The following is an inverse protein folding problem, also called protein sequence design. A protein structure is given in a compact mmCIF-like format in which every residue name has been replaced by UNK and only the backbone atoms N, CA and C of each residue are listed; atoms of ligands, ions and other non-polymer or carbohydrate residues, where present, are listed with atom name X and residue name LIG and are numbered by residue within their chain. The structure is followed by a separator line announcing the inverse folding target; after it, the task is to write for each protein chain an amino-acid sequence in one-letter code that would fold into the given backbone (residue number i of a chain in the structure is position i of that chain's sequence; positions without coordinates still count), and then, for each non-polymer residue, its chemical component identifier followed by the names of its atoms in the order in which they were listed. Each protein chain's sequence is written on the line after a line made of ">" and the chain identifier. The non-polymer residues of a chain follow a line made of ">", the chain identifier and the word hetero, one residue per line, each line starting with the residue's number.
data_IF_022030754967
#
_entry.id   IF_022030754967
#
_cell.length_a   1.000
_cell.length_b   1.000
_cell.length_c   1.000
_cell.angle_alpha   90.00
_cell.angle_beta   90.00
_cell.angle_gamma   90.00
#
_symmetry.space_group_name_H-M   'P 1'
#
loop_
_entity.id
_entity.type
_entity.pdbx_description
1 polymer ?
#
# COMPACT_ATOMS: atom_id res chain seq x y z
N UNK A 1 -21.46 -3.22 -33.49
CA UNK A 1 -21.68 -4.66 -33.25
C UNK A 1 -21.21 -5.07 -31.58
N UNK A 2 -19.41 -5.26 -31.13
CA UNK A 2 -18.53 -5.61 -30.80
C UNK A 2 -18.86 -4.76 -29.27
N UNK A 3 -19.51 -3.53 -29.02
CA UNK A 3 -19.35 -3.06 -27.90
C UNK A 3 -19.94 -3.06 -26.69
N UNK A 4 -21.08 -3.31 -28.40
CA UNK A 4 -22.77 -3.66 -27.05
C UNK A 4 -22.91 -5.07 -26.70
N UNK A 5 -22.44 -6.11 -27.18
CA UNK A 5 -22.01 -7.77 -26.91
C UNK A 5 -20.82 -7.33 -25.54
N UNK A 6 -20.11 -6.47 -25.45
CA UNK A 6 -18.94 -6.38 -24.63
C UNK A 6 -19.83 -5.84 -23.25
N UNK A 7 -20.42 -4.70 -23.26
CA UNK A 7 -21.22 -4.29 -22.35
C UNK A 7 -21.98 -5.05 -21.31
N UNK A 8 -23.14 -5.87 -22.13
CA UNK A 8 -23.39 -6.51 -21.86
C UNK A 8 -22.96 -7.79 -21.07
N UNK A 9 -21.68 -8.21 -21.69
CA UNK A 9 -21.40 -9.23 -20.36
C UNK A 9 -20.26 -8.61 -19.40
N UNK A 10 -19.93 -7.13 -19.37
CA UNK A 10 -19.60 -6.59 -18.27
C UNK A 10 -20.56 -6.29 -17.18
N UNK A 11 -22.02 -6.20 -17.95
CA UNK A 11 -23.23 -6.18 -16.69
C UNK A 11 -23.34 -7.24 -16.41
N UNK A 12 -23.46 -8.52 -16.64
CA UNK A 12 -23.50 -9.89 -16.31
C UNK A 12 -22.64 -9.95 -15.04
N UNK A 13 -21.09 -9.93 -15.38
CA UNK A 13 -20.21 -9.73 -14.52
C UNK A 13 -20.30 -9.51 -13.60
N UNK A 14 -20.64 -7.70 -13.56
CA UNK A 14 -21.27 -6.66 -12.08
C UNK A 14 -22.42 -7.39 -11.46
N UNK A 15 -22.99 -7.82 -11.97
CA UNK A 15 -23.93 -8.57 -11.50
C UNK A 15 -23.71 -10.05 -10.49
N UNK A 16 -23.01 -10.66 -11.18
CA UNK A 16 -22.37 -11.86 -10.69
C UNK A 16 -21.62 -11.40 -9.22
N UNK A 17 -20.23 -10.59 -9.43
CA UNK A 17 -19.74 -10.51 -8.19
C UNK A 17 -20.78 -9.43 -7.65
N UNK A 18 -21.68 -8.76 -7.77
CA UNK A 18 -22.58 -8.39 -6.69
C UNK A 18 -23.63 -9.29 -6.04
N UNK A 19 -23.97 -10.15 -6.68
CA UNK A 19 -24.63 -11.40 -6.04
C UNK A 19 -24.14 -12.26 -5.42
N UNK A 20 -23.45 -13.06 -5.73
CA UNK A 20 -21.91 -14.28 -5.73
C UNK A 20 -21.19 -13.45 -4.42
N UNK A 21 -20.98 -12.38 -4.52
CA UNK A 21 -19.86 -12.00 -3.39
C UNK A 21 -18.49 -11.92 -3.90
N UNK A 22 -18.22 -12.43 -4.75
CA UNK A 22 -16.75 -12.85 -5.89
C UNK A 22 -15.85 -11.59 -6.34
N UNK A 23 -15.04 -11.85 -6.57
CA UNK A 23 -14.06 -10.85 -7.70
C UNK A 23 -13.26 -11.79 -8.07
N UNK A 24 -12.87 -11.13 -9.61
CA UNK A 24 -12.47 -12.23 -10.12
C UNK A 24 -12.31 -13.78 -10.26
N UNK A 25 -12.10 -14.30 -11.22
CA UNK A 25 -11.92 -15.99 -11.67
C UNK A 25 -11.44 -16.52 -10.71
N UNK A 26 -10.29 -15.95 -9.92
CA UNK A 26 -9.71 -16.57 -8.38
C UNK A 26 -9.54 -15.46 -7.72
N UNK A 27 -9.00 -14.32 -7.87
CA UNK A 27 -8.94 -13.12 -7.13
C UNK A 27 -8.96 -11.88 -7.53
N UNK A 28 -9.25 -10.67 -6.80
CA UNK A 28 -9.50 -9.35 -7.57
C UNK A 28 -8.70 -9.46 -8.52
N UNK A 29 -6.99 -9.21 -7.60
CA UNK A 29 -5.68 -8.96 -8.79
C UNK A 29 -6.06 -9.72 -10.49
N UNK A 30 -6.97 -10.80 -10.49
CA UNK A 30 -7.13 -10.81 -12.01
C UNK A 30 -7.43 -9.72 -12.95
N UNK A 31 -7.84 -8.50 -12.12
CA UNK A 31 -7.70 -7.77 -12.97
C UNK A 31 -6.78 -6.56 -13.05
N UNK A 32 -5.31 -6.52 -12.74
CA UNK A 32 -4.95 -5.80 -12.78
C UNK A 32 -4.20 -5.92 -14.20
N UNK A 33 -3.73 -7.22 -14.74
CA UNK A 33 -3.87 -7.97 -15.52
C UNK A 33 -4.64 -7.77 -17.26
N UNK A 34 -5.91 -7.67 -16.91
CA UNK A 34 -7.24 -7.72 -17.61
C UNK A 34 -7.01 -6.41 -18.77
N UNK A 35 -7.72 -6.81 -20.23
CA UNK A 35 -8.32 -5.65 -20.99
C UNK A 35 -9.07 -4.25 -20.27
N UNK A 36 -10.02 -4.89 -19.50
CA UNK A 36 -10.29 -3.82 -18.43
C UNK A 36 -9.53 -2.88 -17.57
N UNK A 37 -8.52 -2.89 -17.32
CA UNK A 37 -7.51 -2.45 -16.37
C UNK A 37 -6.86 -1.64 -17.64
N UNK A 38 -6.62 -1.89 -19.01
CA UNK A 38 -5.63 -1.42 -19.93
C UNK A 38 -6.79 -0.68 -20.44
N UNK A 39 -7.90 -0.75 -20.38
CA UNK A 39 -9.02 0.47 -20.67
C UNK A 39 -9.08 1.31 -19.73
N UNK A 40 -9.15 1.02 -18.37
CA UNK A 40 -9.12 2.17 -17.11
C UNK A 40 -8.11 3.28 -17.01
N UNK A 41 -6.58 2.61 -16.69
CA UNK A 41 -5.16 2.94 -16.71
C UNK A 41 -5.24 4.33 -18.48
N UNK A 42 -5.92 4.24 -19.31
CA UNK A 42 -6.22 4.44 -20.68
C UNK A 42 -7.27 6.05 -20.54
N UNK A 43 -8.55 5.97 -19.73
CA UNK A 43 -8.97 7.27 -19.59
C UNK A 43 -8.80 8.33 -19.35
N UNK A 44 -8.70 9.27 -19.88
CA UNK A 44 -8.36 10.65 -19.38
C UNK A 44 -8.92 11.20 -18.35
N UNK A 45 -10.37 10.18 -17.62
CA UNK A 45 -10.73 10.98 -16.43
C UNK A 45 -9.81 10.21 -15.33
N UNK A 46 -8.71 9.85 -15.15
CA UNK A 46 -7.54 9.04 -14.48
C UNK A 46 -6.46 9.81 -14.80
N UNK A 47 -6.17 10.75 -15.98
CA UNK A 47 -4.66 11.07 -16.41
C UNK A 47 -4.17 11.98 -14.80
N UNK A 48 -4.70 12.20 -13.98
CA UNK A 48 -4.28 12.72 -12.69
C UNK A 48 -4.50 11.98 -11.11
N UNK A 49 -4.69 10.70 -11.46
CA UNK A 49 -5.61 9.92 -10.37
C UNK A 49 -5.19 9.01 -10.71
N UNK A 50 -4.52 8.15 -9.03
CA UNK A 50 -4.13 6.32 -9.71
C UNK A 50 -5.73 5.66 -10.35
N UNK A 51 -5.34 5.19 -11.17
CA UNK A 51 -6.81 4.52 -11.38
C UNK A 51 -7.41 3.29 -11.12
N UNK A 52 -8.22 2.99 -10.43
CA UNK A 52 -9.26 1.81 -10.01
C UNK A 52 -8.73 0.34 -10.03
N UNK A 53 -8.58 -0.31 -9.08
CA UNK A 53 -7.64 -1.54 -8.80
C UNK A 53 -8.68 -2.72 -9.28
N UNK A 54 -9.97 -2.42 -9.48
CA UNK A 54 -11.08 -3.68 -9.53
C UNK A 54 -12.15 -2.68 -9.91
N UNK A 55 -13.15 -3.23 -10.58
CA UNK A 55 -14.50 -2.52 -11.11
C UNK A 55 -15.55 -2.51 -9.01
N UNK A 56 -15.96 -1.15 -9.21
CA UNK A 56 -16.87 -1.44 -7.77
C UNK A 56 -17.81 -2.12 -7.48
N UNK A 57 -18.25 -3.01 -8.26
CA UNK A 57 -19.04 -4.77 -8.24
C UNK A 57 -18.10 -5.03 -7.59
N UNK A 58 -16.80 -5.25 -7.27
CA UNK A 58 -15.82 -6.07 -6.69
C UNK A 58 -15.70 -5.70 -5.11
N UNK A 59 -16.11 -4.58 -5.26
CA UNK A 59 -16.18 -4.21 -3.55
C UNK A 59 -17.24 -4.88 -2.84
N UNK A 60 -16.66 -4.93 -1.19
CA UNK A 60 -17.97 -5.29 -0.63
C UNK A 60 -19.05 -3.93 -0.49
N UNK A 61 -20.20 -4.12 -0.50
CA UNK A 61 -21.50 -3.05 -0.76
C UNK A 61 -22.10 -2.73 0.61
N UNK A 62 -22.75 -1.95 1.09
CA UNK A 62 -23.33 -0.99 1.49
C UNK A 62 -25.03 -1.72 1.84
N UNK A 63 -25.81 -1.62 3.00
CA UNK A 63 -27.10 -1.61 2.90
C UNK A 63 -27.89 -0.71 2.05
N UNK A 64 -28.67 -1.76 1.09
CA UNK A 64 -29.30 -0.45 0.41
C UNK A 64 -28.76 -0.20 -1.10
N UNK A 65 -27.46 -1.20 -1.53
CA UNK A 65 -26.85 -1.07 -2.89
C UNK A 65 -27.62 -1.84 -3.28
N UNK A 66 -27.15 -1.98 -5.23
CA UNK A 66 -28.01 -2.66 -6.06
C UNK A 66 -26.60 -2.77 -6.98
N UNK A 67 -27.31 -4.28 -7.81
CA UNK A 67 -26.17 -4.53 -9.07
C UNK A 67 -26.06 -2.94 -10.37
N UNK A 68 -27.29 -2.76 -10.00
CA UNK A 68 -27.11 -1.49 -11.07
C UNK A 68 -26.66 -0.51 -10.41
N UNK A 69 -26.36 -0.14 -9.06
CA UNK A 69 -26.25 1.40 -8.69
C UNK A 69 -25.27 0.91 -7.61
N UNK A 70 -24.07 0.01 -7.75
CA UNK A 70 -23.11 -0.20 -6.38
C UNK A 70 -22.31 0.81 -5.78
N UNK A 71 -22.58 0.45 -4.41
CA UNK A 71 -22.13 1.55 -3.48
C UNK A 71 -20.83 0.65 -2.38
N UNK A 72 -19.76 0.77 -2.78
CA UNK A 72 -19.25 0.23 -2.03
C UNK A 72 -18.45 0.67 -0.21
N UNK A 73 -18.47 -0.28 0.52
CA UNK A 73 -18.68 0.26 2.15
C UNK A 73 -17.66 1.06 2.47
N UNK A 74 -16.67 0.53 1.24
CA UNK A 74 -15.06 1.57 1.91
C UNK A 74 -14.70 1.58 0.20
N UNK A 75 -14.41 2.40 -0.17
CA UNK A 75 -14.32 2.53 -1.94
C UNK A 75 -12.06 2.80 -1.65
N UNK A 76 -12.19 3.46 -1.03
CA UNK A 76 -10.98 3.52 -0.75
C UNK A 76 -9.89 2.47 -0.30
N UNK A 77 -10.36 1.43 0.28
CA UNK A 77 -10.00 0.17 0.92
C UNK A 77 -9.70 -0.89 0.01
N UNK A 78 -10.80 -0.42 -0.94
CA UNK A 78 -11.09 -1.49 -1.98
C UNK A 78 -10.41 -1.60 -3.19
N UNK A 79 -10.08 -0.07 -3.43
CA UNK A 79 -8.83 0.28 -4.14
C UNK A 79 -7.62 0.50 -4.16
N UNK A 80 -7.25 0.21 -3.11
CA UNK A 80 -5.90 0.41 -2.24
C UNK A 80 -4.91 -0.98 -2.51
N UNK A 81 -3.72 -0.96 -3.54
CA UNK A 81 -3.12 -2.12 -3.78
C UNK A 81 -2.50 -2.28 -2.44
N UNK A 82 -2.31 -4.20 -2.51
CA UNK A 82 -1.62 -5.11 -1.38
C UNK A 82 -0.20 -3.81 -0.89
N UNK A 83 0.84 -3.85 -1.45
CA UNK A 83 1.90 -3.08 -0.66
C UNK A 83 1.63 -1.78 0.21
N UNK A 84 0.32 -0.68 0.00
CA UNK A 84 -0.11 -0.21 1.11
C UNK A 84 -0.88 -0.54 2.16
N UNK A 85 -1.56 -1.66 2.24
CA UNK A 85 -1.85 -1.93 3.39
C UNK A 85 -0.53 -2.23 3.99
N UNK A 86 -0.02 -3.33 3.89
CA UNK A 86 0.69 -3.96 4.52
C UNK A 86 2.18 -2.87 5.19
N UNK A 87 2.08 -1.77 4.35
CA UNK A 87 3.02 -0.73 4.23
C UNK A 87 2.75 -0.27 5.87
N UNK A 88 1.80 0.20 5.81
CA UNK A 88 0.67 0.80 7.21
C UNK A 88 0.54 -0.09 8.61
N UNK A 89 0.65 -1.11 8.22
CA UNK A 89 0.66 -2.38 9.79
C UNK A 89 2.13 -2.56 10.11
N UNK A 90 2.97 -2.26 9.02
CA UNK A 90 4.31 -2.97 9.37
C UNK A 90 5.26 -1.57 9.65
N UNK A 91 4.86 -0.17 9.26
CA UNK A 91 5.66 0.80 10.17
C UNK A 91 4.79 0.74 11.60
N UNK A 92 3.56 1.42 11.77
CA UNK A 92 3.03 1.14 13.20
C UNK A 92 3.66 -0.15 14.04
N UNK A 93 3.31 -1.13 13.51
CA UNK A 93 3.99 -2.41 14.65
C UNK A 93 5.49 -2.51 14.57
N UNK A 94 6.32 -2.03 13.55
CA UNK A 94 7.51 -2.01 13.88
C UNK A 94 8.19 -0.56 14.35
N UNK A 95 7.61 0.16 14.48
CA UNK A 95 8.12 1.95 14.86
C UNK A 95 7.15 2.19 16.09
N UNK A 96 6.50 1.15 16.14
CA UNK A 96 5.75 1.51 17.57
C UNK A 96 4.86 2.64 17.60
N UNK A 97 4.15 3.51 16.87
CA UNK A 97 3.20 4.42 16.59
C UNK A 97 2.05 4.55 16.10
N UNK A 98 1.31 5.17 16.12
CA UNK A 98 -0.34 5.52 15.63
C UNK A 98 -0.25 6.61 14.56
N UNK A 99 -1.09 6.58 14.04
CA UNK A 99 -1.44 7.94 13.17
C UNK A 99 0.05 8.85 12.82
N UNK A 100 -0.27 9.91 11.68
CA UNK A 100 1.07 10.85 11.28
C UNK A 100 1.70 11.40 12.51
N UNK A 101 1.00 12.13 13.18
CA UNK A 101 1.33 12.64 14.46
C UNK A 101 1.04 12.22 15.57
N UNK A 102 -0.19 11.83 15.39
CA UNK A 102 -0.96 10.74 16.75
C UNK A 102 -1.98 10.47 16.42
N UNK A 103 -2.61 9.60 17.36
CA UNK A 103 -4.16 8.15 17.63
C UNK A 103 -5.08 9.29 17.25
N UNK A 104 -5.11 10.55 17.10
CA UNK A 104 -6.51 11.68 16.96
C UNK A 104 -6.72 11.87 15.33
N UNK A 105 -5.31 11.50 14.43
CA UNK A 105 -5.80 11.21 12.95
C UNK A 105 -6.47 10.44 12.52
N UNK A 106 -7.23 9.69 13.25
CA UNK A 106 -8.29 8.65 13.14
C UNK A 106 -9.45 9.45 13.34
N UNK A 107 -9.76 10.28 14.15
CA UNK A 107 -10.72 10.88 14.62
C UNK A 107 -11.54 11.85 13.76
N UNK A 108 -12.47 11.48 12.85
CA UNK A 108 -13.68 11.45 12.24
C UNK A 108 -12.60 11.24 10.02
N UNK A 109 -11.21 10.70 10.61
CA UNK A 109 -11.31 10.14 8.90
C UNK A 109 -12.10 8.68 9.01
N UNK A 110 -12.17 8.57 7.52
CA UNK A 110 -12.56 7.78 6.77
C UNK A 110 -12.99 6.25 7.99
N UNK A 111 -11.30 6.03 8.77
CA UNK A 111 -11.62 4.80 9.52
C UNK A 111 -12.82 4.87 10.27
N UNK A 112 -12.49 6.15 11.35
CA UNK A 112 -13.74 6.42 12.82
C UNK A 112 -15.38 6.15 11.57
N UNK A 113 -15.45 6.96 11.17
CA UNK A 113 -16.54 6.46 9.97
C UNK A 113 -17.15 5.92 9.89
N UNK A 114 -16.63 4.72 9.25
CA UNK A 114 -16.84 3.30 8.62
C UNK A 114 -16.47 2.35 10.10
N UNK A 115 -15.98 2.35 11.09
CA UNK A 115 -15.79 1.44 12.10
C UNK A 115 -16.67 1.82 13.63
N UNK A 116 -16.33 3.49 13.94
CA UNK A 116 -17.52 3.76 15.04
C UNK A 116 -18.30 4.03 14.80
N UNK A 117 -19.07 5.03 13.70
CA UNK A 117 -20.57 5.23 13.21
C UNK A 117 -21.11 4.24 12.67
N UNK A 118 -20.50 3.66 11.86
CA UNK A 118 -21.26 2.63 10.80
C UNK A 118 -20.89 1.27 11.62
N UNK A 119 -19.94 0.44 12.36
CA UNK A 119 -19.67 -0.29 12.92
C UNK A 119 -19.07 -0.63 14.34
N UNK A 120 -18.16 -1.70 14.35
CA UNK A 120 -17.77 -2.18 15.92
C UNK A 120 -17.59 -1.26 16.60
N UNK A 121 -17.52 -0.20 17.00
CA UNK A 121 -16.69 1.30 17.58
C UNK A 121 -15.60 1.43 18.14
N UNK A 122 -14.71 1.21 16.96
CA UNK A 122 -13.65 0.75 16.77
C UNK A 122 -12.94 2.15 16.33
N UNK A 123 -11.90 3.13 16.99
CA UNK A 123 -11.71 4.41 17.22
C UNK A 123 -9.83 4.58 16.35
N UNK A 124 -9.04 3.32 16.41
CA UNK A 124 -8.20 3.21 15.79
C UNK A 124 -7.72 1.73 15.32
N UNK A 125 -7.02 1.91 14.34
CA UNK A 125 -6.50 0.18 14.00
C UNK A 125 -6.19 -0.53 14.73
N UNK A 126 -6.05 -1.62 14.94
CA UNK A 126 -5.39 -3.18 15.96
C UNK A 126 -3.60 -2.88 15.54
N UNK A 127 -3.35 -2.11 14.76
CA UNK A 127 -1.43 -1.79 14.47
C UNK A 127 -1.58 -0.73 15.57
N UNK A 128 -2.08 0.07 15.53
CA UNK A 128 -1.64 1.21 16.44
C UNK A 128 -1.90 0.27 18.35
N UNK A 129 -2.25 -0.64 18.66
CA UNK A 129 -2.08 -1.24 19.73
C UNK A 129 -1.22 -1.47 20.20
N UNK A 130 -0.53 -1.63 21.39
CA UNK A 130 0.66 -2.47 21.80
C UNK A 130 0.95 -3.73 21.56
N UNK A 131 1.72 -4.43 21.22
CA UNK A 131 1.78 -5.61 20.59
C UNK A 131 1.85 -6.42 21.54
N UNK A 132 1.88 -8.23 21.61
CA UNK A 132 2.62 -8.82 22.29
C UNK A 132 3.38 -9.35 21.52
N UNK A 133 4.41 -10.21 22.18
CA UNK A 133 5.49 -10.68 21.71
C UNK A 133 5.69 -11.79 20.48
N UNK A 134 4.31 -11.98 20.37
CA UNK A 134 3.99 -13.02 19.17
C UNK A 134 3.42 -12.28 17.90
N UNK A 135 3.24 -10.98 18.37
CA UNK A 135 2.68 -9.86 17.42
C UNK A 135 3.39 -9.77 16.01
N UNK A 136 2.97 -9.99 14.88
CA UNK A 136 4.22 -9.67 14.06
C UNK A 136 2.99 -8.50 12.65
N UNK A 137 3.83 -8.03 12.08
CA UNK A 137 3.34 -6.81 11.14
C UNK A 137 2.32 -7.54 10.25
N UNK A 138 2.18 -8.45 9.65
CA UNK A 138 1.13 -9.50 9.15
C UNK A 138 0.21 -9.82 9.71
N UNK A 139 0.12 -10.49 11.35
CA UNK A 139 -0.46 -10.71 11.99
C UNK A 139 -0.59 -9.97 13.41
N UNK A 140 -1.19 -8.87 13.59
CA UNK A 140 -1.26 -8.32 14.56
C UNK A 140 -1.63 -8.99 16.24
N UNK A 141 -0.97 -9.28 17.30
CA UNK A 141 -1.89 -9.55 18.23
C UNK A 141 -1.42 -8.64 19.64
N UNK A 142 -2.67 -7.89 19.45
CA UNK A 142 -2.62 -6.68 20.47
C UNK A 142 -2.38 -7.27 22.31
N UNK A 143 -1.45 -6.96 22.48
CA UNK A 143 -1.64 -7.40 24.18
C UNK A 143 -3.28 -7.21 24.74
N UNK A 144 -3.85 -6.08 24.77
CA UNK A 144 -5.07 -6.07 24.93
C UNK A 144 -5.96 -5.86 24.18
N UNK A 145 -6.87 -6.93 23.65
CA UNK A 145 -7.87 -6.87 22.79
C UNK A 145 -8.63 -6.26 22.48
N UNK A 146 -9.53 -5.09 23.57
CA UNK A 146 -10.17 -4.43 23.38
C UNK A 146 -9.49 -2.70 23.16
N UNK A 147 -8.09 -2.76 23.27
CA UNK A 147 -7.69 -1.81 22.86
C UNK A 147 -8.38 -0.66 21.20
N UNK A 148 -8.72 -1.13 20.77
CA UNK A 148 -9.54 -0.17 19.74
C UNK A 148 -10.64 0.31 19.84
N UNK A 149 -11.23 -0.14 20.97
CA UNK A 149 -12.70 0.34 21.84
C UNK A 149 -12.90 1.42 22.50
N UNK A 150 -11.80 1.80 23.31
CA UNK A 150 -11.05 2.74 24.26
C UNK A 150 -11.59 4.18 23.80
N UNK A 151 -11.90 5.27 23.84
CA UNK A 151 -12.39 6.57 23.80
C UNK A 151 -10.61 6.97 23.65
N UNK A 152 -10.39 8.20 23.11
CA UNK A 152 -9.52 8.89 23.26
C UNK A 152 -9.14 9.47 24.68
N UNK A 153 -8.20 9.87 25.10
CA UNK A 153 -8.05 10.01 26.75
C UNK A 153 -8.20 9.43 27.86
N UNK A 154 -8.88 8.71 27.67
CA UNK A 154 -8.73 7.20 28.62
C UNK A 154 -7.66 6.71 29.34
N UNK A 155 -7.82 6.59 30.84
CA UNK A 155 -6.50 5.67 31.51
C UNK A 155 -6.24 4.30 29.81
N UNK A 156 -6.84 3.73 30.10
CA UNK A 156 -6.74 2.09 29.35
C UNK A 156 -6.35 2.55 27.74
N UNK A 157 -6.51 3.83 26.95
CA UNK A 157 -6.51 3.83 25.79
C UNK A 157 -4.62 4.53 25.78
N UNK A 158 -4.54 5.45 26.79
CA UNK A 158 -2.96 5.67 26.71
C UNK A 158 -1.86 4.77 26.97
N UNK A 159 -2.53 3.58 28.17
CA UNK A 159 -1.85 2.39 28.69
C UNK A 159 -1.82 1.32 27.26
N UNK A 160 -2.97 1.24 26.47
CA UNK A 160 -2.87 0.51 24.87
C UNK A 160 -2.41 0.55 24.24
N UNK A 161 -2.66 1.98 24.05
CA UNK A 161 -2.59 2.52 22.42
C UNK A 161 -1.15 3.06 22.68
N UNK A 162 -0.18 3.09 21.12
CA UNK A 162 0.55 4.20 20.95
C UNK A 162 -0.12 5.33 20.48
N UNK A 163 0.50 6.05 21.54
CA UNK A 163 0.19 7.68 21.40
C UNK A 163 1.42 8.86 20.60
N UNK A 164 2.43 7.78 20.63
CA UNK A 164 3.78 8.64 19.11
C UNK A 164 3.37 8.74 18.30
N UNK A 165 3.49 9.92 17.17
CA UNK A 165 3.10 9.51 15.65
C UNK A 165 4.01 8.97 15.01
N UNK A 166 3.76 8.19 13.79
CA UNK A 166 4.81 7.44 13.04
C UNK A 166 5.70 8.60 12.22
N UNK A 167 5.09 9.93 11.89
CA UNK A 167 6.01 11.20 11.41
C UNK A 167 7.29 11.20 12.06
N UNK A 168 7.38 11.65 13.33
CA UNK A 168 8.09 12.14 14.02
C UNK A 168 9.11 10.85 14.45
N UNK A 169 8.68 9.58 14.43
CA UNK A 169 9.69 8.34 14.92
C UNK A 169 9.99 8.33 13.09
N UNK A 170 9.87 8.18 12.38
CA UNK A 170 10.85 7.87 11.04
C UNK A 170 11.65 8.84 10.78
N UNK A 171 11.31 10.32 11.34
CA UNK A 171 12.17 11.52 10.77
C UNK A 171 13.39 10.74 11.71
N UNK A 172 13.11 10.88 12.89
CA UNK A 172 14.27 10.10 14.01
C UNK A 172 15.13 9.41 14.05
N UNK A 173 14.30 8.03 12.76
CA UNK A 173 15.12 7.12 12.62
C UNK A 173 15.88 7.42 10.89
N UNK A 174 15.60 8.26 10.57
CA UNK A 174 15.98 8.77 9.02
C UNK A 174 17.22 9.53 9.74
N UNK A 175 16.91 10.34 10.48
CA UNK A 175 18.25 11.25 10.67
C UNK A 175 19.57 10.10 11.47
N UNK A 176 18.68 9.66 12.50
CA UNK A 176 20.20 8.57 13.52
C UNK A 176 20.50 7.41 12.12
N UNK A 177 19.93 7.13 10.85
CA UNK A 177 20.57 6.30 9.55
C UNK A 177 21.64 7.10 8.67
N UNK A 178 21.45 8.45 8.80
CA UNK A 178 21.68 9.17 7.56
C UNK A 178 23.47 9.05 7.78
N UNK A 179 23.64 8.78 8.58
CA UNK A 179 25.55 8.61 8.16
C UNK A 179 25.83 7.03 7.73
N UNK A 180 24.74 6.12 7.83
CA UNK A 180 24.96 5.05 7.58
C UNK A 180 25.16 5.44 5.28
N UNK A 181 23.50 5.62 5.10
CA UNK A 181 23.30 5.81 4.10
C UNK A 181 24.10 6.98 2.93
N UNK A 182 25.24 8.06 3.84
CA UNK A 182 25.85 8.80 3.36
C UNK A 182 27.40 7.49 3.05
N UNK A 183 27.48 7.11 4.23
CA UNK A 183 28.47 5.91 3.95
C UNK A 183 28.24 4.88 2.14
N UNK A 184 27.37 4.58 2.78
CA UNK A 184 26.86 3.52 1.13
C UNK A 184 26.91 4.12 0.17
N UNK A 185 26.49 5.75 0.08
CA UNK A 185 26.00 6.16 -1.15
C UNK A 185 27.57 6.66 -1.86
N UNK A 186 28.35 7.10 -0.50
CA UNK A 186 29.98 7.56 -0.73
C UNK A 186 30.79 6.15 -1.15
N UNK A 187 30.48 5.23 -0.75
CA UNK A 187 31.33 3.46 -0.95
C UNK A 187 30.57 3.53 -2.56
N UNK A 188 29.19 3.58 -2.66
CA UNK A 188 29.14 3.17 -4.27
C UNK A 188 29.29 4.22 -5.33
N UNK A 189 29.70 5.72 -4.87
CA UNK A 189 30.29 6.36 -6.09
C UNK A 189 31.67 5.85 -6.25
N UNK A 190 32.33 5.70 -5.25
CA UNK A 190 33.89 5.64 -5.38
C UNK A 190 34.30 3.65 -6.06
N UNK A 191 33.05 3.02 -5.74
CA UNK A 191 33.04 1.70 -6.67
C UNK A 191 32.72 2.18 -8.84
N UNK A 192 31.66 2.84 -8.49
CA UNK A 192 31.68 3.29 -9.97
C UNK A 192 32.69 3.99 -10.89
N UNK A 193 33.23 5.03 -9.94
CA UNK A 193 34.66 5.96 -10.51
C UNK A 193 35.60 4.76 -11.07
N UNK A 194 35.92 3.20 -9.96
CA UNK A 194 36.94 2.42 -10.10
C UNK A 194 36.61 1.82 -11.30
N UNK A 195 34.99 1.43 -11.52
CA UNK A 195 34.52 0.76 -12.56
C UNK A 195 34.67 1.40 -13.50
N UNK A 196 34.62 2.63 -14.01
CA UNK A 196 34.56 3.70 -15.01
C UNK A 196 36.19 3.79 -15.80
N UNK A 197 37.42 4.18 -14.62
CA UNK A 197 38.96 3.65 -14.69
C UNK A 197 39.21 2.30 -15.62
N UNK A 198 39.07 0.86 -14.88
CA UNK A 198 38.90 0.22 -15.50
C UNK A 198 38.53 0.32 -16.80
N UNK A 199 36.88 0.05 -17.24
CA UNK A 199 36.60 0.42 -18.45
C UNK A 199 37.26 0.81 -19.46
N UNK A 200 37.77 2.30 -19.01
CA UNK A 200 38.95 3.16 -20.10
C UNK A 200 40.23 2.33 -20.11
N UNK A 201 40.76 2.10 -18.97
CA UNK A 201 42.33 1.02 -19.36
C UNK A 201 42.11 0.10 -20.47
N UNK A 202 40.67 -0.88 -20.05
CA UNK A 202 40.41 -2.33 -20.87
C UNK A 202 40.30 -1.55 -22.40
N UNK A 203 39.62 -0.57 -22.56
CA UNK A 203 38.97 -0.44 -23.98
C UNK A 203 40.33 0.01 -24.61
N UNK A 204 41.74 0.78 -24.04
CA UNK A 204 42.59 1.49 -24.58
C UNK A 204 43.93 0.08 -25.25
N UNK A 205 43.63 -1.13 -23.74
CA UNK A 205 44.66 -2.23 -24.14
C UNK A 205 44.13 -3.37 -25.53
N UNK A 206 42.79 -3.43 -25.44
CA UNK A 206 41.85 -3.91 -26.49
C UNK A 206 42.44 -3.71 -27.84
N UNK A 207 42.52 -1.93 -28.01
CA UNK A 207 42.19 -1.18 -28.88
C UNK A 207 43.74 -1.42 -29.46
N UNK A 208 44.98 -1.03 -28.77
CA UNK A 208 46.07 -1.11 -28.47
C UNK A 208 46.31 -2.69 -29.23
N UNK A 209 46.31 -3.85 -28.34
CA UNK A 209 46.29 -5.41 -29.36
C UNK A 209 45.53 -5.23 -30.54
N UNK A 210 44.52 -4.90 -30.86
CA UNK A 210 43.47 -4.81 -32.61
C UNK A 210 44.89 -4.07 -33.41
N UNK A 211 45.20 -2.86 -32.90
CA UNK A 211 46.09 -1.83 -33.86
C UNK A 211 47.76 -3.32 -34.14
N UNK A 212 48.09 -3.95 -33.35
CA UNK A 212 49.42 -4.67 -33.87
C UNK A 212 49.18 -5.92 -34.19
N UNK A 213 47.74 -6.39 -33.87
CA UNK A 213 47.10 -7.85 -34.89
C UNK A 213 46.71 -7.23 -36.66
N UNK A 214 46.46 -5.83 -36.47
CA UNK A 214 46.16 -5.86 -38.30
C UNK A 214 47.63 -5.03 -39.28
N UNK A 215 49.05 -5.07 -38.37
CA UNK A 215 49.65 -5.18 -39.09
C UNK A 215 50.82 -6.58 -38.89
N UNK A 216 50.56 -7.34 -38.80
CA UNK A 216 50.83 -9.03 -39.04
C UNK A 216 49.84 -9.93 -40.35
#
# INVERSE_FOLDING_TARGET
>A
MEVEDSRRITVLIDKLQFYEECCGATTGDDYLASRWMALVSSDPAYENDDPPIVPLSCCRQILGASALNPVARSLVRCQQSNPNRTWRHTAAIQQQCCGGEGPRDYYNSFWFITNTYRGTRSFVPPSCCRQAQAGRAWAPAPIDPMCTTYRYDSKAFESSVYTSGCHEKLMRWLDEQTWIFAGVGFGFAALMVVGMALSLILCNSVRYYTFVRDDY
#
